data_IF_609474107519
#
_entry.id   IF_609474107519
#
_cell.length_a   1.000
_cell.length_b   1.000
_cell.length_c   1.000
_cell.angle_alpha   90.00
_cell.angle_beta   90.00
_cell.angle_gamma   90.00
#
_symmetry.space_group_name_H-M   'P 1'
#
loop_
_entity.id
_entity.type
_entity.pdbx_description
1 polymer ?
#
# COMPACT_ATOMS: atom_id res chain seq x y z
N UNK A 1 46.04 70.97 -7.43
CA UNK A 1 46.58 69.84 -5.89
C UNK A 1 44.68 70.27 -6.10
N UNK A 2 43.87 69.20 -5.81
CA UNK A 2 42.39 68.49 -5.89
C UNK A 2 42.45 68.32 -4.21
N UNK A 3 41.44 68.59 -3.70
CA UNK A 3 40.61 67.84 -2.84
C UNK A 3 39.27 67.47 -3.46
N UNK A 4 38.83 66.65 -3.94
CA UNK A 4 38.10 65.51 -3.09
C UNK A 4 36.58 65.65 -2.08
N UNK A 5 35.54 65.70 -3.04
CA UNK A 5 34.35 64.86 -2.11
C UNK A 5 34.23 63.97 -1.41
N UNK A 6 33.64 64.09 -0.20
CA UNK A 6 32.88 62.81 0.13
C UNK A 6 31.54 63.08 0.50
N UNK A 7 31.28 62.16 -0.08
CA UNK A 7 29.32 62.31 0.58
C UNK A 7 29.69 60.89 1.06
N UNK A 8 29.16 60.58 2.13
CA UNK A 8 28.75 59.15 2.99
C UNK A 8 27.31 58.96 2.49
N UNK A 9 27.57 57.93 1.80
CA UNK A 9 26.06 57.52 2.03
C UNK A 9 25.74 56.59 2.72
N UNK A 10 24.73 56.36 3.68
CA UNK A 10 24.36 55.92 4.84
C UNK A 10 23.17 54.39 4.08
N UNK A 11 23.81 53.13 4.14
CA UNK A 11 23.20 52.04 3.29
C UNK A 11 22.42 51.24 4.59
N UNK A 12 21.29 51.63 4.56
CA UNK A 12 20.01 50.95 5.35
C UNK A 12 19.94 49.62 4.94
N UNK A 13 20.30 49.08 5.50
CA UNK A 13 19.87 47.36 5.84
C UNK A 13 18.39 47.26 6.00
N UNK A 14 17.53 46.79 5.39
CA UNK A 14 16.07 46.22 5.51
C UNK A 14 16.29 45.17 5.77
N UNK A 15 16.88 44.30 7.16
CA UNK A 15 16.12 42.96 7.74
C UNK A 15 15.19 42.37 7.38
N UNK A 16 14.11 42.25 6.59
CA UNK A 16 12.69 41.70 6.47
C UNK A 16 13.07 40.62 7.78
N UNK A 17 12.00 40.34 9.19
CA UNK A 17 11.90 39.57 9.52
C UNK A 17 10.65 38.40 9.01
N UNK A 18 10.82 37.55 8.33
CA UNK A 18 10.11 36.41 8.32
C UNK A 18 9.75 35.76 9.40
N UNK A 19 8.49 36.02 9.40
CA UNK A 19 7.35 35.54 10.70
C UNK A 19 7.06 33.95 10.00
N UNK A 20 7.61 33.13 11.30
CA UNK A 20 6.88 31.64 11.30
C UNK A 20 5.68 31.67 11.97
N UNK A 21 4.88 32.22 11.47
CA UNK A 21 3.27 31.87 11.98
C UNK A 21 2.21 31.73 10.98
N UNK A 22 2.08 30.35 10.74
CA UNK A 22 0.61 29.70 10.12
C UNK A 22 0.96 28.23 9.24
N UNK A 23 1.39 27.26 10.46
CA UNK A 23 1.27 26.13 9.65
C UNK A 23 -0.47 25.76 9.24
N UNK A 24 -1.16 26.75 8.19
CA UNK A 24 -2.83 26.45 7.83
C UNK A 24 -2.43 24.99 7.08
N UNK A 25 -3.12 24.22 7.81
CA UNK A 25 -3.42 23.07 7.65
C UNK A 25 -4.33 23.29 5.87
N UNK A 26 -3.18 22.63 4.91
CA UNK A 26 -3.76 22.72 3.21
C UNK A 26 -5.49 22.26 3.38
N UNK A 27 -5.86 22.74 2.32
CA UNK A 27 -6.86 22.44 2.14
C UNK A 27 -6.96 20.71 1.55
N UNK A 28 -7.34 19.76 2.28
CA UNK A 28 -7.17 18.48 1.98
C UNK A 28 -8.37 19.07 0.90
N UNK A 29 -7.72 18.69 -0.55
CA UNK A 29 -8.07 18.90 -1.91
C UNK A 29 -9.21 17.76 -2.09
N UNK A 30 -10.41 17.17 -2.23
CA UNK A 30 -11.28 16.44 -2.23
C UNK A 30 -10.71 15.36 -3.71
N UNK A 31 -9.99 14.13 -2.44
CA UNK A 31 -9.47 12.89 -3.53
C UNK A 31 -10.46 12.49 -3.83
N UNK A 32 -11.20 12.37 -5.19
CA UNK A 32 -12.09 11.88 -5.46
C UNK A 32 -12.27 9.92 -4.92
N UNK A 33 -13.54 9.62 -4.46
CA UNK A 33 -13.92 8.90 -3.50
C UNK A 33 -13.22 7.13 -3.86
N UNK A 34 -12.70 7.22 -5.32
CA UNK A 34 -12.38 6.21 -5.99
C UNK A 34 -11.03 5.80 -6.22
N UNK A 35 -9.87 6.45 -5.39
CA UNK A 35 -8.69 5.95 -5.22
C UNK A 35 -8.28 5.55 -4.15
N UNK A 36 -7.76 4.13 -4.00
CA UNK A 36 -7.67 3.30 -3.34
C UNK A 36 -5.57 4.02 -3.27
N UNK A 37 -5.41 4.30 -2.19
CA UNK A 37 -3.88 4.77 -1.91
C UNK A 37 -3.15 4.02 -0.66
N UNK A 38 -1.29 4.29 -1.06
CA UNK A 38 -1.08 3.23 -0.21
C UNK A 38 -0.48 4.85 0.82
N UNK A 39 -0.29 4.67 1.95
CA UNK A 39 1.06 5.53 2.65
C UNK A 39 2.56 4.45 2.07
N UNK A 40 3.43 5.24 2.88
CA UNK A 40 5.34 4.84 3.50
C UNK A 40 4.73 3.68 3.84
N UNK A 41 4.04 3.22 4.70
CA UNK A 41 3.46 2.00 5.71
C UNK A 41 2.64 0.86 4.98
N UNK A 42 2.84 1.40 3.98
CA UNK A 42 2.13 -0.21 3.02
C UNK A 42 -0.09 0.44 3.73
N UNK A 43 -0.30 1.19 4.16
CA UNK A 43 -1.46 1.12 4.34
C UNK A 43 -2.30 2.08 4.02
N UNK A 44 -3.68 1.83 3.78
CA UNK A 44 -4.73 2.84 3.23
C UNK A 44 -5.35 3.71 4.79
N UNK A 45 -5.71 4.80 4.34
CA UNK A 45 -6.64 4.88 5.07
C UNK A 45 -8.09 4.23 4.94
N UNK A 46 -8.69 3.50 6.38
CA UNK A 46 -10.06 2.55 6.40
C UNK A 46 -10.88 3.77 6.30
N UNK A 47 -10.87 4.64 7.19
CA UNK A 47 -11.90 5.98 6.45
C UNK A 47 -12.33 6.42 5.58
N UNK A 48 -11.24 6.35 4.62
CA UNK A 48 -10.87 7.37 3.55
C UNK A 48 -11.87 6.53 2.24
N UNK A 49 -12.30 5.28 2.28
CA UNK A 49 -12.80 4.07 1.11
C UNK A 49 -13.84 2.89 1.55
N UNK A 50 -14.47 2.94 1.02
CA UNK A 50 -15.96 2.01 1.36
C UNK A 50 -15.14 0.78 1.51
N UNK A 51 -15.00 -0.11 3.00
CA UNK A 51 -14.74 -1.34 3.37
C UNK A 51 -15.41 -2.24 3.79
N UNK A 52 -15.49 -3.36 3.33
CA UNK A 52 -16.28 -4.36 3.76
C UNK A 52 -15.65 -5.53 4.48
N UNK A 53 -16.17 -5.39 5.99
CA UNK A 53 -15.87 -6.10 7.21
C UNK A 53 -15.53 -7.98 6.69
N UNK A 54 -14.92 -8.50 7.26
CA UNK A 54 -14.65 -10.29 7.04
C UNK A 54 -13.52 -10.88 8.08
N UNK A 55 -14.66 -11.55 8.47
CA UNK A 55 -13.87 -12.43 9.14
C UNK A 55 -12.88 -13.54 8.93
N UNK A 56 -11.18 -14.05 8.88
CA UNK A 56 -10.93 -14.75 8.05
C UNK A 56 -10.81 -16.55 8.66
N UNK A 57 -11.14 -17.31 8.06
CA UNK A 57 -11.61 -18.54 8.72
C UNK A 57 -10.23 -19.80 7.91
N UNK A 58 -9.36 -19.35 6.94
CA UNK A 58 -8.42 -20.16 6.93
C UNK A 58 -7.39 -19.32 5.37
N UNK A 59 -6.61 -19.33 5.65
CA UNK A 59 -5.78 -19.44 4.17
C UNK A 59 -5.58 -20.86 3.12
N UNK A 60 -5.24 -20.46 2.05
CA UNK A 60 -5.48 -21.58 1.07
C UNK A 60 -4.11 -21.74 0.92
N UNK A 61 -3.48 -21.01 0.22
CA UNK A 61 -2.06 -20.69 -0.22
C UNK A 61 -1.47 -18.88 0.00
N UNK A 62 -0.53 -18.50 -0.99
CA UNK A 62 -0.06 -17.36 -1.01
C UNK A 62 -0.93 -16.03 -1.46
N UNK A 63 -1.81 -16.87 -1.79
CA UNK A 63 -2.70 -15.24 -2.82
C UNK A 63 -3.95 -15.95 -2.12
N UNK A 64 -4.75 -16.80 -1.90
CA UNK A 64 -5.94 -17.23 -1.56
C UNK A 64 -6.25 -17.87 -0.13
N UNK A 65 -6.85 -16.71 0.54
CA UNK A 65 -7.86 -16.95 1.68
C UNK A 65 -9.47 -17.46 1.44
N UNK A 66 -9.72 -18.09 2.76
CA UNK A 66 -11.41 -18.29 2.72
C UNK A 66 -12.05 -17.36 4.27
N UNK A 67 -12.59 -16.31 3.77
CA UNK A 67 -13.05 -15.29 4.67
C UNK A 67 -14.68 -15.28 4.96
N UNK A 68 -15.39 -15.36 6.23
CA UNK A 68 -16.84 -14.74 5.85
C UNK A 68 -16.57 -13.73 5.60
N UNK A 69 -17.60 -13.36 4.88
CA UNK A 69 -18.07 -11.76 4.42
C UNK A 69 -19.89 -12.27 4.50
N UNK A 70 -20.39 -11.16 5.07
CA UNK A 70 -21.90 -10.59 5.43
C UNK A 70 -22.68 -12.09 5.89
N UNK A 71 -21.89 -12.86 6.86
CA UNK A 71 -22.58 -13.83 6.88
C UNK A 71 -21.65 -15.25 6.57
N UNK A 72 -21.70 -15.27 5.03
CA UNK A 72 -21.55 -16.50 4.58
C UNK A 72 -19.46 -16.73 4.09
N UNK A 73 -19.32 -17.98 4.02
CA UNK A 73 -18.00 -17.98 3.31
C UNK A 73 -18.09 -18.36 2.19
N UNK A 74 -16.65 -17.48 1.65
CA UNK A 74 -16.30 -16.82 0.60
C UNK A 74 -14.53 -16.90 0.17
N UNK A 75 -14.65 -18.09 -0.95
CA UNK A 75 -12.99 -18.06 -1.37
C UNK A 75 -12.63 -16.55 -1.95
N UNK A 76 -11.77 -16.10 -1.59
CA UNK A 76 -11.10 -14.43 -1.47
C UNK A 76 -9.54 -14.84 -2.33
N UNK A 77 -9.81 -14.62 -3.63
CA UNK A 77 -8.30 -14.43 -4.23
C UNK A 77 -7.67 -12.31 -3.68
N UNK A 78 -6.57 -12.76 -3.42
CA UNK A 78 -5.83 -11.18 -3.07
C UNK A 78 -5.34 -10.37 -5.02
N UNK A 79 -6.29 -9.36 -4.60
CA UNK A 79 -6.22 -8.74 -6.34
C UNK A 79 -4.93 -8.73 -6.71
N UNK A 80 -3.92 -7.53 -5.70
CA UNK A 80 -2.99 -7.10 -6.32
C UNK A 80 -1.62 -7.63 -6.61
N UNK A 81 -1.61 -9.24 -6.08
CA UNK A 81 -0.59 -10.20 -6.36
C UNK A 81 -1.01 -11.24 -7.41
N UNK A 82 0.35 -11.99 -8.02
CA UNK A 82 0.51 -13.35 -7.93
C UNK A 82 1.08 -13.83 -7.13
N UNK A 83 0.93 -15.06 -6.51
CA UNK A 83 1.90 -15.82 -5.41
C UNK A 83 2.03 -17.17 -6.28
N UNK A 84 2.96 -18.06 -5.94
CA UNK A 84 3.73 -18.91 -6.40
C UNK A 84 2.89 -19.92 -6.63
N UNK A 85 3.10 -21.55 -7.37
CA UNK A 85 1.40 -22.08 -7.62
C UNK A 85 2.24 -23.37 -6.47
N UNK A 86 1.45 -24.24 -6.11
CA UNK A 86 2.25 -24.96 -4.79
C UNK A 86 3.28 -25.74 -5.09
N UNK A 87 3.88 -26.24 -6.33
CA UNK A 87 5.13 -26.71 -6.12
C UNK A 87 5.84 -26.03 -6.92
N UNK A 88 5.87 -24.80 -7.14
CA UNK A 88 6.64 -23.67 -7.31
C UNK A 88 7.22 -23.29 -6.39
N UNK A 89 8.79 -22.37 -6.33
CA UNK A 89 9.21 -22.14 -5.62
C UNK A 89 8.66 -21.14 -4.78
N UNK A 90 9.05 -20.42 -3.49
CA UNK A 90 8.42 -19.44 -2.21
C UNK A 90 7.05 -19.68 -2.35
N UNK A 91 6.22 -20.60 -2.68
CA UNK A 91 4.56 -20.72 -2.65
C UNK A 91 4.47 -21.26 -1.04
N UNK A 92 5.34 -21.89 0.01
CA UNK A 92 5.50 -22.31 1.12
C UNK A 92 5.22 -21.26 1.86
N UNK A 93 6.57 -19.92 1.44
CA UNK A 93 6.68 -18.93 2.72
C UNK A 93 5.76 -17.99 1.94
N UNK A 94 5.36 -18.20 1.11
CA UNK A 94 3.98 -16.55 0.87
C UNK A 94 2.55 -17.17 1.85
N UNK A 95 2.76 -18.08 1.60
CA UNK A 95 1.54 -19.11 2.40
C UNK A 95 1.71 -19.01 3.79
N UNK A 96 2.79 -19.64 4.25
CA UNK A 96 2.94 -19.19 5.74
C UNK A 96 3.02 -17.56 6.23
N UNK A 97 3.72 -16.64 5.48
CA UNK A 97 3.43 -15.40 5.68
C UNK A 97 2.53 -14.80 5.74
N UNK A 98 1.56 -15.25 4.80
CA UNK A 98 -0.10 -14.57 4.83
C UNK A 98 -0.93 -15.45 6.09
N UNK A 99 -0.53 -16.32 6.32
CA UNK A 99 -0.83 -17.63 7.40
C UNK A 99 -0.80 -16.71 9.32
N UNK A 100 0.61 -16.07 8.94
CA UNK A 100 1.06 -15.28 9.89
C UNK A 100 0.72 -14.17 10.15
N UNK A 101 0.43 -13.18 9.37
CA UNK A 101 -0.08 -11.85 9.06
C UNK A 101 -1.54 -11.95 9.83
N UNK A 102 -2.34 -13.02 9.20
CA UNK A 102 -3.68 -13.35 9.18
C UNK A 102 -4.79 -14.93 9.77
N UNK A 103 -3.99 -15.12 11.49
CA UNK A 103 -4.04 -15.88 12.54
C UNK A 103 -6.00 -16.21 12.04
N UNK A 104 -6.74 -17.76 12.14
CA UNK A 104 -7.50 -17.99 12.08
C UNK A 104 -8.65 -17.08 12.92
N UNK A 105 -9.58 -16.16 12.71
CA UNK A 105 -11.10 -15.61 13.47
C UNK A 105 -9.97 -14.04 13.11
N UNK A 106 -9.04 -13.66 12.84
CA UNK A 106 -8.62 -12.49 12.12
C UNK A 106 -9.84 -11.33 11.36
N UNK A 107 -10.04 -10.43 12.25
CA UNK A 107 -10.53 -9.69 10.95
C UNK A 107 -9.92 -8.62 9.68
N UNK A 108 -10.69 -9.04 8.93
CA UNK A 108 -10.19 -8.16 7.83
C UNK A 108 -11.16 -7.01 7.14
N UNK A 109 -10.33 -6.42 6.15
CA UNK A 109 -11.34 -4.95 5.59
C UNK A 109 -11.23 -5.68 3.84
N UNK A 110 -11.73 -5.46 3.40
CA UNK A 110 -11.66 -5.99 1.97
C UNK A 110 -12.49 -4.74 1.13
N UNK A 111 -12.18 -4.69 0.17
CA UNK A 111 -12.24 -3.38 -1.50
C UNK A 111 -12.30 -4.40 -2.87
N UNK A 112 -13.26 -4.17 -3.24
CA UNK A 112 -13.40 -4.71 -4.74
C UNK A 112 -12.55 -4.38 -5.37
N UNK A 113 -11.93 -5.16 -6.23
CA UNK A 113 -11.05 -4.66 -7.69
C UNK A 113 -12.04 -4.26 -8.89
N UNK A 114 -11.30 -3.48 -10.20
CA UNK A 114 -12.55 -3.29 -11.35
C UNK A 114 -13.14 -4.73 -11.14
N UNK A 115 -12.34 -5.73 -11.43
CA UNK A 115 -12.80 -7.45 -11.75
C UNK A 115 -13.34 -6.89 -10.01
N UNK A 116 -15.04 -8.06 -9.99
CA UNK A 116 -14.95 -8.65 -8.52
C UNK A 116 -14.98 -10.02 -8.40
N UNK A 117 -14.74 -11.04 -9.76
CA UNK A 117 -14.10 -12.41 -9.22
C UNK A 117 -13.30 -13.00 -10.77
N UNK A 118 -12.78 -14.16 -9.94
CA UNK A 118 -11.87 -15.12 -10.82
C UNK A 118 -12.18 -16.46 -10.57
N UNK A 119 -13.03 -16.76 -11.69
CA UNK A 119 -13.62 -18.25 -11.84
C UNK A 119 -15.00 -17.66 -10.26
N UNK A 120 -15.01 -19.18 -9.35
CA UNK A 120 -15.61 -18.84 -8.54
C UNK A 120 -15.22 -18.09 -7.33
N UNK A 121 -14.28 -17.48 -7.15
CA UNK A 121 -13.23 -16.69 -5.80
C UNK A 121 -13.59 -14.92 -6.23
N UNK A 122 -13.98 -14.62 -5.44
CA UNK A 122 -14.17 -12.93 -5.16
C UNK A 122 -12.47 -12.63 -4.66
N UNK A 123 -12.49 -11.61 -6.15
CA UNK A 123 -11.29 -10.88 -6.23
C UNK A 123 -11.13 -9.50 -5.13
N UNK A 124 -10.35 -9.56 -4.24
CA UNK A 124 -10.77 -8.48 -3.17
C UNK A 124 -9.06 -8.09 -3.21
N UNK A 125 -8.93 -6.55 -2.71
CA UNK A 125 -7.37 -5.99 -1.76
C UNK A 125 -8.05 -6.08 -0.79
N UNK A 126 -7.15 -7.01 0.25
CA UNK A 126 -7.15 -7.20 1.69
C UNK A 126 -6.56 -6.43 2.84
N UNK A 127 -6.85 -5.99 3.36
CA UNK A 127 -6.19 -5.17 4.90
C UNK A 127 -6.52 -6.06 5.87
N UNK A 128 -5.42 -5.38 6.92
CA UNK A 128 -5.63 -5.89 8.13
C UNK A 128 -6.69 -4.44 9.53
N UNK A 129 -7.02 -4.71 10.21
CA UNK A 129 -8.16 -3.65 10.68
C UNK A 129 -7.25 -1.84 11.22
N UNK A 130 -5.63 -1.80 10.93
CA UNK A 130 -4.78 -0.56 10.82
C UNK A 130 -4.68 -0.60 9.46
N UNK A 131 -5.64 -0.85 8.24
CA UNK A 131 -5.12 -0.54 7.13
C UNK A 131 -4.02 -0.66 6.28
N UNK A 132 -3.23 -2.16 6.87
CA UNK A 132 -1.69 -2.37 6.05
C UNK A 132 -2.61 -3.35 5.21
N UNK A 133 -1.88 -3.44 4.38
CA UNK A 133 -2.13 -4.32 3.13
C UNK A 133 -1.73 -5.40 2.97
N UNK A 134 -2.54 -6.41 2.68
CA UNK A 134 -1.69 -7.91 2.49
C UNK A 134 -1.19 -8.28 1.30
N UNK A 135 -1.65 -7.65 0.57
CA UNK A 135 -1.25 -7.46 -1.10
C UNK A 135 0.06 -6.90 -1.32
N UNK A 136 0.00 -5.53 -0.90
CA UNK A 136 1.13 -4.55 -0.87
C UNK A 136 2.23 -5.10 0.37
N UNK A 137 2.05 -5.67 1.17
CA UNK A 137 3.56 -6.51 1.63
C UNK A 137 3.69 -7.52 1.46
N UNK A 138 3.26 -8.97 0.84
CA UNK A 138 3.67 -9.75 0.44
C UNK A 138 4.30 -9.59 -0.94
N UNK A 139 4.24 -8.84 -2.07
CA UNK A 139 5.05 -8.08 -3.11
C UNK A 139 6.28 -7.59 -2.59
N UNK A 140 6.07 -6.83 -1.36
CA UNK A 140 7.25 -5.88 -1.05
C UNK A 140 8.38 -6.60 0.24
N UNK A 141 8.05 -7.40 0.39
CA UNK A 141 8.69 -8.56 1.60
C UNK A 141 9.52 -9.90 0.35
N UNK A 142 9.25 -9.39 -1.05
CA UNK A 142 9.78 -10.57 -2.63
C UNK A 142 9.24 -12.14 -2.22
N UNK A 143 7.66 -12.30 -1.72
CA UNK A 143 6.79 -13.40 -1.58
C UNK A 143 5.82 -13.80 -2.90
N UNK A 144 5.51 -12.77 -3.76
CA UNK A 144 4.87 -12.78 -4.52
C UNK A 144 5.16 -11.65 -5.44
N UNK A 145 4.75 -12.14 -7.32
CA UNK A 145 4.90 -10.78 -8.33
C UNK A 145 3.84 -10.05 -7.47
N UNK A 146 3.71 -8.67 -8.77
CA UNK A 146 2.91 -8.12 -8.75
C UNK A 146 1.87 -8.11 -9.74
N UNK A 147 0.46 -8.42 -9.55
CA UNK A 147 -0.48 -7.91 -10.78
C UNK A 147 -0.42 -6.59 -11.54
N UNK A 148 0.00 -6.80 -12.47
CA UNK A 148 0.06 -6.24 -13.91
C UNK A 148 -0.65 -5.55 -14.80
N UNK A 149 -1.77 -6.49 -14.79
CA UNK A 149 -2.91 -6.16 -15.73
C UNK A 149 -4.33 -4.96 -15.21
N UNK A 150 -4.42 -4.97 -14.41
CA UNK A 150 -5.10 -3.82 -13.63
C UNK A 150 -5.52 -3.44 -12.39
N UNK A 151 -6.40 -2.68 -11.86
CA UNK A 151 -6.37 -2.55 -10.71
C UNK A 151 -6.04 -1.06 -9.89
N UNK A 152 -6.46 -0.69 -8.71
CA UNK A 152 -6.47 0.36 -8.39
C UNK A 152 -4.62 0.58 -7.70
N UNK A 153 -4.72 -0.50 -6.92
CA UNK A 153 -3.03 -0.45 -6.26
C UNK A 153 -1.89 -0.99 -7.57
N UNK A 154 -2.31 -0.95 -8.77
CA UNK A 154 -1.24 -1.98 -9.40
C UNK A 154 0.40 -0.97 -9.78
N UNK A 155 0.00 0.34 -9.71
CA UNK A 155 1.44 0.63 -9.68
C UNK A 155 2.01 1.04 -8.77
N UNK A 156 1.44 1.30 -7.75
CA UNK A 156 1.93 0.95 -6.61
C UNK A 156 3.02 -0.12 -6.16
N UNK A 157 2.39 -1.05 -6.32
CA UNK A 157 2.49 -2.57 -5.94
C UNK A 157 3.50 -3.07 -6.91
N UNK A 158 3.34 -2.58 -8.09
CA UNK A 158 4.16 -2.55 -9.36
C UNK A 158 6.01 -2.72 -8.74
N UNK A 159 5.62 -1.23 -8.03
CA UNK A 159 7.00 -0.26 -7.74
C UNK A 159 7.78 -0.70 -7.00
N UNK A 160 6.60 -1.86 -5.21
CA UNK A 160 7.61 -2.58 -4.37
C UNK A 160 7.89 -3.93 -4.91
N UNK A 161 7.31 -4.19 -6.30
CA UNK A 161 7.86 -5.50 -6.67
C UNK A 161 9.33 -5.12 -7.28
N UNK A 162 9.95 -3.88 -7.85
CA UNK A 162 10.91 -3.57 -8.17
C UNK A 162 11.96 -3.65 -7.30
N UNK A 163 11.26 -2.47 -6.25
CA UNK A 163 12.27 -2.57 -5.09
C UNK A 163 12.62 -3.71 -4.10
N UNK A 164 12.01 -4.76 -3.93
CA UNK A 164 12.23 -6.02 -3.33
C UNK A 164 13.13 -6.70 -4.35
N UNK A 165 13.18 -6.87 -6.04
CA UNK A 165 14.15 -6.95 -6.52
C UNK A 165 15.18 -6.77 -6.67
N UNK A 166 15.73 -5.28 -6.62
CA UNK A 166 16.66 -4.73 -6.36
C UNK A 166 17.66 -5.01 -5.09
N UNK A 167 16.60 -4.79 -4.05
CA UNK A 167 16.90 -5.34 -2.28
C UNK A 167 17.44 -6.93 -2.50
N UNK A 168 17.18 -7.60 -3.30
CA UNK A 168 17.26 -9.03 -3.36
C UNK A 168 16.20 -9.96 -2.18
N UNK A 169 15.42 -9.08 -1.81
CA UNK A 169 14.71 -9.72 -0.43
C UNK A 169 13.71 -10.67 -0.66
N UNK A 170 13.10 -11.54 0.23
CA UNK A 170 12.45 -13.15 -0.15
C UNK A 170 12.75 -13.93 -1.03
N UNK A 171 12.54 -14.94 -0.87
CA UNK A 171 12.45 -16.30 -1.52
C UNK A 171 12.26 -16.28 -2.82
N UNK A 172 11.71 -15.56 -3.64
CA UNK A 172 11.28 -14.55 -4.90
C UNK A 172 12.60 -14.32 -5.61
N UNK A 173 13.46 -13.58 -5.15
CA UNK A 173 14.81 -12.52 -5.73
C UNK A 173 15.80 -13.04 -5.12
N UNK A 174 16.25 -13.97 -3.59
CA UNK A 174 17.36 -14.66 -3.16
C UNK A 174 17.36 -16.14 -4.29
N UNK A 175 18.49 -16.61 -4.11
CA UNK A 175 19.30 -17.89 -4.51
C UNK A 175 18.35 -19.07 -3.59
#
# INVERSE_FOLDING_TARGET
MVPTLLVGVVLAVVVARVGLDDVGALPRSPVPPSALVLDTDLRVDPDAVPLQRAVAVRVIDGDTLVARLEGEEHSIRLFGLNAAELDERCAAEAAARLQGLIPAGATLLLHPGPRNSDGDRLLRYAFLPNGRSLDATLVAEGLALAWRRDGQLRDAIVVLEEEARGARSGCLWTP
#
